data_IF_744261750237
#
_entry.id   IF_744261750237
#
_cell.length_a   1.000
_cell.length_b   1.000
_cell.length_c   1.000
_cell.angle_alpha   90.00
_cell.angle_beta   90.00
_cell.angle_gamma   90.00
#
_symmetry.space_group_name_H-M   'P 1'
#
loop_
_entity.id
_entity.type
_entity.pdbx_description
1 polymer ?
#
# COMPACT_ATOMS: atom_id res chain seq x y z
N UNK A 1 -19.73 -56.14 10.52
CA UNK A 1 -20.24 -54.98 11.58
C UNK A 1 -18.35 -54.02 11.76
N UNK A 2 -18.60 -53.26 10.74
CA UNK A 2 -16.86 -52.53 10.79
C UNK A 2 -17.65 -51.10 11.44
N UNK A 3 -17.27 -50.66 11.81
CA UNK A 3 -17.72 -49.01 12.90
C UNK A 3 -16.78 -48.16 11.75
N UNK A 4 -16.94 -47.49 10.69
CA UNK A 4 -16.63 -46.41 10.29
C UNK A 4 -16.27 -45.33 11.13
N UNK A 5 -15.02 -44.99 11.71
CA UNK A 5 -14.67 -43.70 12.18
C UNK A 5 -14.49 -42.53 11.77
N UNK A 6 -15.86 -42.02 11.41
CA UNK A 6 -15.78 -40.13 10.56
C UNK A 6 -14.30 -39.35 11.54
N UNK A 7 -14.08 -38.94 11.15
CA UNK A 7 -12.56 -38.35 11.85
C UNK A 7 -13.47 -36.75 12.15
N UNK A 8 -13.40 -36.48 13.93
CA UNK A 8 -13.64 -35.38 14.21
C UNK A 8 -13.06 -33.92 13.86
N UNK A 9 -13.52 -33.56 12.86
CA UNK A 9 -13.42 -31.94 12.42
C UNK A 9 -13.09 -31.43 13.84
N UNK A 10 -11.74 -30.91 13.94
CA UNK A 10 -11.16 -30.40 14.72
C UNK A 10 -11.63 -29.23 14.85
N UNK A 11 -12.54 -29.03 15.81
CA UNK A 11 -12.99 -27.57 16.32
C UNK A 11 -12.48 -26.69 16.43
N UNK A 12 -12.48 -26.00 15.63
CA UNK A 12 -11.74 -24.58 15.39
C UNK A 12 -12.08 -23.67 17.09
N UNK A 13 -11.33 -23.69 18.40
CA UNK A 13 -11.46 -22.94 19.32
C UNK A 13 -11.45 -21.21 18.88
N UNK A 14 -12.36 -20.65 19.09
CA UNK A 14 -12.41 -19.16 18.84
C UNK A 14 -11.78 -19.22 20.04
N UNK A 15 -10.46 -18.69 19.28
CA UNK A 15 -9.25 -18.38 19.97
C UNK A 15 -9.52 -16.63 20.16
N UNK A 16 -9.23 -15.55 21.23
CA UNK A 16 -9.64 -14.45 21.41
C UNK A 16 -8.81 -13.26 20.76
N UNK A 17 -9.00 -12.47 20.13
CA UNK A 17 -8.66 -11.68 19.26
C UNK A 17 -7.19 -11.04 19.90
N UNK A 18 -7.14 -11.02 21.25
CA UNK A 18 -5.70 -10.91 22.05
C UNK A 18 -4.72 -12.37 21.99
N UNK A 19 -5.45 -13.66 21.82
CA UNK A 19 -4.46 -14.50 21.25
C UNK A 19 -4.30 -14.51 20.56
N UNK A 20 -4.81 -14.41 19.19
CA UNK A 20 -4.20 -14.06 17.65
C UNK A 20 -3.24 -13.29 17.88
N UNK A 21 -3.14 -12.40 18.15
CA UNK A 21 -2.38 -11.17 18.07
C UNK A 21 -1.03 -10.85 19.30
N UNK A 22 -1.26 -12.05 20.33
CA UNK A 22 0.12 -12.48 20.69
C UNK A 22 0.43 -13.58 20.08
N UNK A 23 -0.05 -14.41 19.47
CA UNK A 23 0.39 -15.64 18.52
C UNK A 23 1.39 -14.96 17.34
N UNK A 24 0.66 -13.60 17.04
CA UNK A 24 1.23 -13.77 15.57
C UNK A 24 2.40 -12.50 16.08
N UNK A 25 2.86 -12.04 17.47
CA UNK A 25 3.40 -10.61 17.59
C UNK A 25 4.80 -11.06 16.76
N UNK A 26 5.76 -11.93 16.67
CA UNK A 26 6.64 -12.18 15.61
C UNK A 26 6.83 -11.96 14.64
N UNK A 27 5.77 -11.96 13.47
CA UNK A 27 5.13 -11.45 12.71
C UNK A 27 5.06 -9.80 12.61
N UNK A 28 4.36 -9.32 13.69
CA UNK A 28 4.23 -7.93 13.88
C UNK A 28 5.48 -6.97 13.97
N UNK A 29 6.48 -7.73 14.72
CA UNK A 29 7.37 -7.10 14.80
C UNK A 29 8.43 -7.08 13.64
N UNK A 30 8.27 -8.17 13.10
CA UNK A 30 9.02 -7.91 11.85
C UNK A 30 8.61 -7.38 10.95
N UNK A 31 7.21 -6.99 10.92
CA UNK A 31 6.75 -6.17 9.85
C UNK A 31 7.08 -5.14 10.40
N UNK A 32 6.87 -4.33 11.77
CA UNK A 32 7.24 -3.22 12.25
C UNK A 32 8.77 -2.20 11.16
N UNK A 33 9.43 -3.45 12.04
CA UNK A 33 11.33 -3.03 11.18
C UNK A 33 11.04 -3.11 10.01
N UNK A 34 10.49 -3.98 8.84
CA UNK A 34 11.08 -3.65 7.84
C UNK A 34 9.70 -2.47 6.94
N UNK A 35 9.29 -1.99 7.49
CA UNK A 35 8.03 -0.86 7.41
C UNK A 35 9.17 0.54 7.90
N UNK A 36 9.63 0.19 8.84
CA UNK A 36 10.82 1.59 9.38
C UNK A 36 11.67 1.60 8.32
N UNK A 37 12.61 0.34 7.95
CA UNK A 37 13.36 0.23 6.70
C UNK A 37 13.05 1.11 5.59
N UNK A 38 11.91 0.17 4.70
CA UNK A 38 10.78 0.76 3.78
C UNK A 38 10.66 1.94 3.85
N UNK A 39 10.47 2.75 4.92
CA UNK A 39 9.88 4.21 4.78
C UNK A 39 11.59 5.08 4.82
N UNK A 40 12.38 4.51 5.22
CA UNK A 40 13.16 5.11 5.70
C UNK A 40 13.91 5.19 4.05
N UNK A 41 14.75 4.12 3.63
CA UNK A 41 14.97 4.25 2.13
C UNK A 41 14.26 4.48 0.96
N UNK A 42 12.78 4.55 1.25
CA UNK A 42 11.95 5.58 0.55
C UNK A 42 12.45 6.58 0.26
N UNK A 43 12.36 7.39 1.18
CA UNK A 43 12.78 8.98 1.33
C UNK A 43 14.16 9.03 1.06
N UNK A 44 14.76 8.05 1.32
CA UNK A 44 16.16 8.74 1.42
C UNK A 44 16.71 8.82 -0.01
N UNK A 45 16.28 7.88 -1.00
CA UNK A 45 16.87 7.17 -2.38
C UNK A 45 16.39 8.89 -2.84
N UNK A 46 15.20 9.13 -3.04
CA UNK A 46 14.87 10.38 -3.60
C UNK A 46 15.38 11.49 -3.38
N UNK A 47 15.64 12.04 -1.81
CA UNK A 47 16.50 13.59 -1.04
C UNK A 47 17.95 13.03 -1.78
N UNK A 48 18.63 12.19 -1.55
CA UNK A 48 20.09 11.35 -2.19
C UNK A 48 20.22 11.78 -3.90
N UNK A 49 18.97 11.19 -4.21
CA UNK A 49 19.60 11.31 -5.95
C UNK A 49 19.26 13.27 -6.13
N UNK A 50 18.41 13.67 -5.74
CA UNK A 50 18.56 15.39 -5.68
C UNK A 50 19.48 16.12 -5.50
N UNK A 51 20.25 15.64 -3.97
CA UNK A 51 21.74 16.28 -3.51
C UNK A 51 23.14 15.26 -4.33
N UNK A 52 22.80 15.01 -5.12
CA UNK A 52 24.06 14.22 -5.63
C UNK A 52 23.93 14.93 -7.46
N UNK A 53 22.91 15.42 -7.81
CA UNK A 53 22.86 16.19 -8.85
C UNK A 53 22.00 15.49 -9.83
N UNK A 54 21.50 14.29 -9.94
CA UNK A 54 20.24 13.47 -10.50
C UNK A 54 19.38 14.26 -11.38
N UNK A 55 19.31 14.36 -12.66
CA UNK A 55 18.19 14.82 -13.12
C UNK A 55 16.79 14.54 -13.14
N UNK A 56 15.85 15.51 -12.39
CA UNK A 56 14.41 14.91 -11.76
C UNK A 56 13.65 13.69 -12.76
N UNK A 57 13.58 13.97 -13.70
CA UNK A 57 13.26 12.49 -14.63
C UNK A 57 14.10 11.46 -14.46
N UNK A 58 15.76 11.57 -14.06
CA UNK A 58 16.14 10.40 -13.81
C UNK A 58 15.67 9.96 -12.61
N UNK A 59 15.52 10.94 -11.60
CA UNK A 59 15.27 9.99 -10.30
C UNK A 59 13.64 9.70 -10.12
N UNK A 60 12.82 10.17 -11.12
CA UNK A 60 11.50 9.49 -11.19
C UNK A 60 11.90 8.26 -11.82
N UNK A 61 12.45 8.02 -12.73
CA UNK A 61 12.44 6.63 -13.28
C UNK A 61 13.19 5.46 -12.46
N UNK A 62 13.87 6.07 -11.39
CA UNK A 62 14.87 5.15 -10.60
C UNK A 62 13.98 5.12 -9.61
N UNK A 63 13.23 5.93 -9.09
CA UNK A 63 12.43 5.48 -8.27
C UNK A 63 11.18 4.57 -8.61
N UNK A 64 11.06 4.87 -9.94
CA UNK A 64 9.37 4.14 -10.52
C UNK A 64 10.07 2.20 -10.75
N UNK A 65 11.26 2.52 -11.09
CA UNK A 65 11.97 0.88 -10.82
C UNK A 65 11.39 -0.09 -9.99
N UNK A 66 11.11 0.95 -8.12
CA UNK A 66 10.74 0.23 -7.46
C UNK A 66 9.59 -0.85 -7.80
N UNK A 67 8.52 0.68 -8.13
CA UNK A 67 7.25 -0.15 -8.43
C UNK A 67 6.85 -1.37 -9.82
N UNK A 68 7.83 -1.25 -10.21
CA UNK A 68 8.10 -2.38 -11.41
C UNK A 68 8.62 -3.61 -10.83
N UNK A 69 9.43 -3.77 -9.95
CA UNK A 69 10.02 -4.77 -9.26
C UNK A 69 8.79 -4.93 -8.17
N UNK A 70 8.18 -3.86 -7.80
CA UNK A 70 6.76 -4.60 -6.63
C UNK A 70 5.98 -5.35 -7.35
N UNK A 71 5.57 -4.87 -8.73
CA UNK A 71 4.56 -5.47 -9.65
C UNK A 71 5.09 -6.79 -10.10
N UNK A 72 6.31 -7.13 -10.06
CA UNK A 72 6.81 -8.28 -10.71
C UNK A 72 6.88 -9.36 -9.27
N UNK A 73 7.03 -8.86 -8.23
CA UNK A 73 7.03 -9.72 -6.80
C UNK A 73 6.07 -10.05 -6.55
N UNK A 74 4.92 -9.63 -6.73
CA UNK A 74 3.38 -9.79 -6.40
C UNK A 74 2.93 -10.81 -7.27
N UNK A 75 3.16 -11.01 -8.48
CA UNK A 75 3.40 -12.40 -9.54
C UNK A 75 3.71 -13.53 -8.83
N UNK A 76 5.73 -12.94 -8.47
CA UNK A 76 5.99 -14.36 -8.78
C UNK A 76 6.63 -14.84 -7.14
N UNK A 77 5.76 -14.44 -6.26
CA UNK A 77 6.43 -14.48 -4.84
C UNK A 77 5.69 -15.70 -4.42
N UNK A 78 4.22 -15.97 -4.93
CA UNK A 78 3.18 -17.37 -4.11
C UNK A 78 3.36 -18.59 -4.87
N UNK A 79 4.26 -18.35 -5.81
CA UNK A 79 5.14 -19.80 -6.38
C UNK A 79 6.43 -19.85 -5.55
N UNK A 80 7.05 -18.88 -4.91
CA UNK A 80 7.71 -19.51 -3.79
C UNK A 80 7.52 -20.07 -2.98
N UNK A 81 6.52 -19.20 -2.10
CA UNK A 81 5.91 -19.28 -1.41
C UNK A 81 5.00 -21.06 -1.27
N UNK A 82 4.50 -21.45 -2.35
CA UNK A 82 3.97 -22.76 -2.72
C UNK A 82 5.31 -24.05 -2.83
N UNK A 83 6.65 -23.26 -3.06
CA UNK A 83 7.68 -24.68 -2.54
C UNK A 83 8.32 -24.33 -1.84
N UNK A 84 8.25 -23.54 -1.09
CA UNK A 84 9.54 -23.66 0.21
C UNK A 84 8.68 -22.92 1.43
N UNK A 85 7.64 -22.88 1.51
CA UNK A 85 7.06 -21.85 2.35
C UNK A 85 7.43 -20.71 3.15
N UNK A 86 6.47 -19.92 3.97
CA UNK A 86 6.32 -19.05 4.40
C UNK A 86 7.46 -18.07 4.58
N UNK A 87 8.57 -18.85 6.29
CA UNK A 87 9.72 -18.19 6.76
C UNK A 87 10.86 -18.12 5.85
N UNK A 88 10.91 -19.64 5.06
CA UNK A 88 12.13 -19.38 4.00
C UNK A 88 12.22 -18.31 2.99
N UNK A 89 10.71 -17.96 2.71
CA UNK A 89 10.58 -16.99 1.80
C UNK A 89 10.58 -15.61 2.33
N UNK A 90 9.88 -14.98 3.39
CA UNK A 90 10.17 -13.94 3.81
C UNK A 90 11.72 -14.08 4.54
N UNK A 91 12.42 -14.90 4.87
CA UNK A 91 14.19 -14.46 5.06
C UNK A 91 14.83 -14.29 4.38
N UNK A 92 14.51 -14.62 3.16
CA UNK A 92 15.29 -14.35 2.02
C UNK A 92 15.17 -13.15 1.28
N UNK A 93 13.63 -12.62 1.03
CA UNK A 93 13.49 -11.81 0.83
C UNK A 93 13.69 -10.57 1.83
N UNK A 94 13.98 -10.70 3.00
CA UNK A 94 14.27 -9.28 3.53
C UNK A 94 15.57 -9.34 3.78
N UNK A 95 16.46 -10.86 4.07
CA UNK A 95 17.89 -10.12 3.69
C UNK A 95 18.07 -9.80 2.32
N UNK A 96 17.56 -10.04 1.24
CA UNK A 96 17.65 -9.57 -0.13
C UNK A 96 17.22 -8.06 0.03
N UNK A 97 16.32 -7.71 0.43
CA UNK A 97 15.80 -5.99 0.90
C UNK A 97 16.85 -4.89 1.48
N UNK A 98 17.56 -6.19 2.40
CA UNK A 98 18.67 -5.28 3.13
C UNK A 98 19.70 -5.00 2.63
N UNK A 99 20.19 -6.06 1.82
CA UNK A 99 21.31 -6.11 1.06
C UNK A 99 21.24 -4.92 -0.09
N UNK A 100 19.83 -4.76 -0.58
CA UNK A 100 19.75 -3.40 -1.84
C UNK A 100 19.43 -2.27 -1.34
N UNK A 101 19.47 -1.90 0.41
CA UNK A 101 19.65 -1.08 1.12
C UNK A 101 21.08 -0.46 1.64
N UNK A 102 21.39 -1.02 1.59
CA UNK A 102 23.24 -1.40 1.97
C UNK A 102 24.03 -1.01 0.85
N UNK A 103 23.74 -1.45 0.00
CA UNK A 103 24.53 -1.19 -1.21
C UNK A 103 24.15 0.23 -2.14
N UNK A 104 22.62 0.92 -1.96
CA UNK A 104 22.33 2.05 -2.35
C UNK A 104 23.75 3.25 -1.56
N UNK A 105 24.27 2.91 -0.75
CA UNK A 105 24.67 3.61 -0.18
C UNK A 105 26.89 3.39 -0.39
N UNK A 106 26.93 2.58 -1.00
CA UNK A 106 28.40 1.98 -1.82
C UNK A 106 28.04 2.62 -3.44
N UNK A 107 27.23 2.48 -3.91
CA UNK A 107 27.16 2.75 -5.32
C UNK A 107 26.15 3.83 -5.87
N UNK A 108 26.76 5.20 -6.26
CA UNK A 108 26.30 6.08 -6.41
C UNK A 108 26.03 6.25 -8.23
N UNK A 109 24.89 5.75 -8.45
CA UNK A 109 24.98 5.75 -10.05
C UNK A 109 23.36 5.82 -10.41
N UNK A 110 22.68 6.46 -10.91
CA UNK A 110 21.21 6.28 -11.49
C UNK A 110 21.23 4.67 -11.81
N UNK A 111 21.84 4.36 -12.84
CA UNK A 111 21.40 3.05 -13.69
C UNK A 111 21.79 1.80 -12.70
N UNK A 112 22.55 2.02 -11.13
CA UNK A 112 22.73 0.61 -10.30
C UNK A 112 21.84 0.84 -9.56
N UNK A 113 20.92 2.18 -8.91
CA UNK A 113 20.11 2.75 -8.07
C UNK A 113 18.60 1.99 -8.78
N UNK A 114 18.80 2.12 -10.28
CA UNK A 114 17.41 1.64 -10.63
C UNK A 114 16.97 0.29 -10.51
N UNK A 115 18.43 -0.61 -10.92
CA UNK A 115 18.80 -1.91 -10.46
C UNK A 115 17.87 -1.96 -9.06
N UNK A 116 19.09 -1.84 -8.48
CA UNK A 116 18.65 -1.81 -6.95
C UNK A 116 17.45 -1.35 -6.56
N UNK A 117 16.36 -0.63 -6.69
CA UNK A 117 15.46 -0.09 -6.09
C UNK A 117 14.40 -1.55 -7.28
N UNK A 118 14.30 -1.90 -8.49
CA UNK A 118 13.53 -2.89 -9.12
C UNK A 118 14.14 -4.09 -8.32
N UNK A 119 14.92 -5.01 -8.08
CA UNK A 119 14.85 -6.08 -6.84
C UNK A 119 14.65 -5.56 -5.21
N UNK A 120 14.62 -4.33 -5.10
CA UNK A 120 14.25 -4.17 -3.55
C UNK A 120 12.79 -4.55 -3.79
N UNK A 121 12.08 -3.72 -4.73
CA UNK A 121 10.78 -3.38 -4.86
C UNK A 121 10.07 -5.13 -4.93
N UNK A 122 10.86 -6.08 -5.72
CA UNK A 122 9.97 -7.01 -5.76
C UNK A 122 10.52 -8.14 -4.40
N UNK A 123 11.37 -7.58 -3.52
CA UNK A 123 11.18 -8.12 -2.37
C UNK A 123 10.50 -7.53 -1.68
N UNK A 124 10.49 -6.42 -1.67
CA UNK A 124 9.64 -5.46 -0.52
C UNK A 124 8.37 -6.47 -1.10
N UNK A 125 7.39 -6.55 -2.12
CA UNK A 125 5.97 -6.92 -2.53
C UNK A 125 5.74 -8.21 -1.96
N UNK A 126 7.04 -9.29 -2.37
CA UNK A 126 6.83 -10.64 -1.56
C UNK A 126 6.45 -11.05 -0.40
N UNK A 127 7.48 -9.59 0.36
CA UNK A 127 7.25 -9.64 1.90
C UNK A 127 5.94 -9.44 2.38
N UNK A 128 5.10 -8.39 1.85
CA UNK A 128 3.73 -7.77 1.35
C UNK A 128 2.65 -9.47 1.51
N UNK A 129 3.15 -9.92 0.80
CA UNK A 129 2.45 -11.25 0.01
C UNK A 129 2.52 -12.45 1.11
N UNK A 130 3.73 -12.36 1.76
CA UNK A 130 4.28 -13.65 2.84
C UNK A 130 3.18 -12.89 4.12
N UNK A 131 3.11 -11.66 4.31
CA UNK A 131 2.64 -11.39 5.81
C UNK A 131 1.19 -11.55 5.92
N UNK A 132 0.74 -11.02 4.37
CA UNK A 132 -0.68 -10.64 4.58
C UNK A 132 -1.65 -12.07 4.43
N UNK A 133 -0.67 -13.42 3.49
CA UNK A 133 -1.38 -14.74 3.59
C UNK A 133 -0.54 -15.58 4.90
N UNK A 134 -0.58 -15.01 5.46
CA UNK A 134 0.14 -15.65 6.69
C UNK A 134 -0.71 -15.21 8.15
N UNK A 135 -1.03 -13.71 7.61
CA UNK A 135 -2.16 -13.35 8.84
C UNK A 135 -3.64 -13.83 8.18
N UNK A 136 -3.73 -13.64 7.14
CA UNK A 136 -5.18 -14.60 7.13
C UNK A 136 -5.90 -15.81 7.19
N UNK A 137 -4.54 -16.48 7.45
CA UNK A 137 -4.62 -18.19 7.84
C UNK A 137 -4.40 -18.13 9.17
N UNK A 138 -3.81 -17.41 9.99
CA UNK A 138 -4.03 -17.35 11.86
C UNK A 138 -5.08 -16.57 11.65
N UNK A 139 -5.90 -15.90 11.27
CA UNK A 139 -7.28 -15.08 11.87
C UNK A 139 -8.49 -15.77 11.78
N UNK A 140 -9.44 -15.99 12.38
CA UNK A 140 -10.92 -16.12 12.37
C UNK A 140 -11.88 -15.27 11.73
N UNK A 141 -12.88 -15.26 11.23
CA UNK A 141 -13.53 -14.34 10.52
C UNK A 141 -14.14 -13.38 11.31
N UNK A 142 -14.25 -13.56 13.11
CA UNK A 142 -14.73 -12.84 13.87
C UNK A 142 -13.30 -12.00 14.20
N UNK A 143 -12.60 -12.06 14.05
CA UNK A 143 -11.51 -11.24 14.55
C UNK A 143 -10.36 -10.32 13.58
N UNK A 144 -10.74 -10.71 12.58
CA UNK A 144 -10.58 -10.27 11.12
C UNK A 144 -10.25 -8.76 11.55
N UNK A 145 -11.20 -7.75 11.51
CA UNK A 145 -11.31 -6.64 11.61
C UNK A 145 -10.01 -5.83 12.46
N UNK A 146 -9.68 -6.30 13.49
CA UNK A 146 -8.96 -6.37 14.52
C UNK A 146 -7.66 -6.44 14.37
N UNK A 147 -7.47 -7.76 13.70
CA UNK A 147 -5.99 -8.19 13.27
C UNK A 147 -5.50 -7.04 12.01
N UNK A 148 -6.33 -6.85 11.36
CA UNK A 148 -6.08 -5.88 10.12
C UNK A 148 -5.95 -4.66 10.45
N UNK A 149 -6.75 -4.03 11.65
CA UNK A 149 -6.46 -2.67 12.03
C UNK A 149 -5.28 -2.96 12.87
N UNK A 150 -4.37 -3.63 13.60
CA UNK A 150 -3.30 -3.74 14.05
C UNK A 150 -2.01 -3.95 12.89
N UNK A 151 -2.46 -4.88 11.91
CA UNK A 151 -1.89 -4.86 10.54
C UNK A 151 -1.39 -2.78 9.75
N UNK A 152 -2.45 -2.39 9.60
CA UNK A 152 -2.63 -1.14 9.20
C UNK A 152 -1.63 -0.26 9.89
N UNK A 153 -1.85 0.09 11.37
CA UNK A 153 -1.40 0.69 12.32
C UNK A 153 0.23 0.15 12.13
N UNK A 154 0.75 -0.78 11.86
CA UNK A 154 2.16 -1.21 12.22
C UNK A 154 2.33 -1.25 10.95
N UNK A 155 2.20 -1.27 9.71
CA UNK A 155 2.64 -1.28 8.79
C UNK A 155 2.71 0.31 7.55
N UNK A 156 2.01 1.08 7.87
CA UNK A 156 1.10 2.88 7.75
C UNK A 156 2.10 3.74 9.08
N UNK A 157 1.98 2.87 10.15
CA UNK A 157 2.78 3.92 11.24
C UNK A 157 4.40 3.57 11.09
N UNK A 158 4.44 2.26 10.89
CA UNK A 158 6.32 2.33 10.63
C UNK A 158 6.74 2.40 9.67
N UNK A 159 6.07 2.90 8.11
CA UNK A 159 6.27 2.99 7.08
C UNK A 159 6.40 4.71 7.17
N UNK A 160 5.85 5.51 8.64
CA UNK A 160 5.77 6.82 8.87
C UNK A 160 6.91 7.51 9.37
N UNK A 161 7.26 6.56 10.10
CA UNK A 161 8.47 6.68 11.50
C UNK A 161 9.90 6.63 10.69
N UNK A 162 9.56 5.44 9.76
CA UNK A 162 11.19 5.23 9.22
C UNK A 162 11.12 6.53 8.08
N UNK A 163 10.00 7.39 7.35
CA UNK A 163 10.35 8.55 6.49
C UNK A 163 10.31 9.40 7.52
N UNK A 164 10.36 9.41 8.78
CA UNK A 164 10.42 11.14 9.59
C UNK A 164 12.02 10.42 9.98
N UNK A 165 13.01 9.28 9.83
CA UNK A 165 13.94 8.89 10.51
C UNK A 165 15.16 9.65 9.74
N UNK A 166 14.61 10.52 8.60
CA UNK A 166 15.80 10.82 7.54
C UNK A 166 16.08 12.11 8.20
N UNK A 167 15.84 12.67 9.41
CA UNK A 167 16.15 13.85 10.39
C UNK A 167 17.28 13.09 11.16
N UNK A 168 17.78 11.94 11.52
CA UNK A 168 18.64 11.29 12.63
C UNK A 168 19.73 11.53 11.77
N UNK A 169 20.22 11.65 10.90
CA UNK A 169 21.69 11.71 10.01
C UNK A 169 21.88 12.53 8.81
N UNK A 170 22.92 12.88 8.00
CA UNK A 170 23.19 13.31 6.71
C UNK A 170 22.66 12.68 5.96
N UNK A 171 22.23 12.84 4.84
CA UNK A 171 21.54 12.13 3.47
C UNK A 171 22.71 11.57 2.74
N UNK A 172 23.57 12.42 2.82
CA UNK A 172 24.77 12.02 1.94
C UNK A 172 25.40 10.97 2.95
N UNK A 173 25.71 10.50 3.58
CA UNK A 173 26.26 9.84 4.45
C UNK A 173 25.42 8.34 4.30
N UNK A 174 26.23 7.08 4.42
CA UNK A 174 26.36 6.00 4.07
C UNK A 174 25.52 5.32 5.30
N UNK A 175 25.49 5.83 6.46
CA UNK A 175 24.79 5.75 8.09
C UNK A 175 23.46 5.33 7.89
N UNK A 176 22.51 6.35 7.15
CA UNK A 176 21.03 6.19 6.78
C UNK A 176 20.61 4.78 6.54
N UNK A 177 21.58 4.84 5.13
CA UNK A 177 21.14 3.00 4.38
C UNK A 177 21.54 2.05 5.14
N UNK A 178 23.06 2.07 6.37
CA UNK A 178 22.86 0.94 7.15
C UNK A 178 21.96 1.01 8.02
N UNK A 179 21.21 1.65 8.30
CA UNK A 179 20.33 1.87 9.50
C UNK A 179 19.09 1.15 8.65
N UNK A 180 18.63 1.54 7.46
CA UNK A 180 17.91 0.92 6.58
C UNK A 180 17.62 -0.46 6.86
N UNK A 181 18.78 -0.95 5.77
CA UNK A 181 19.37 -2.37 5.90
C UNK A 181 18.92 -2.93 7.06
N UNK A 182 20.08 -2.26 8.49
CA UNK A 182 19.88 -3.22 9.87
C UNK A 182 18.06 -3.37 9.99
N UNK A 183 17.74 -1.86 9.75
CA UNK A 183 16.03 -2.65 10.51
C UNK A 183 15.36 -4.02 9.59
N UNK A 184 15.85 -3.90 8.65
CA UNK A 184 15.51 -4.85 7.39
C UNK A 184 16.02 -6.09 7.93
N UNK A 185 16.93 -6.79 7.91
CA UNK A 185 17.47 -7.41 8.69
C UNK A 185 17.31 -8.05 10.10
N UNK A 186 17.13 -7.41 10.96
CA UNK A 186 16.67 -7.40 12.35
C UNK A 186 15.27 -8.27 12.25
N UNK A 187 14.53 -7.60 11.01
CA UNK A 187 13.14 -8.07 10.98
C UNK A 187 12.71 -9.91 10.75
N UNK A 188 14.39 -10.23 10.81
CA UNK A 188 14.14 -11.91 10.59
C UNK A 188 14.17 -12.20 11.41
N UNK A 189 15.06 -11.70 12.43
CA UNK A 189 15.09 -12.05 13.73
C UNK A 189 13.71 -13.06 14.55
N UNK A 190 12.62 -11.91 14.98
CA UNK A 190 11.00 -12.02 15.72
C UNK A 190 10.35 -13.16 15.03
N UNK A 191 10.56 -12.91 13.30
CA UNK A 191 10.20 -13.89 12.47
C UNK A 191 10.44 -15.66 12.69
N UNK A 192 11.88 -15.77 12.97
CA UNK A 192 12.27 -17.08 13.14
C UNK A 192 12.68 -17.68 14.20
N UNK A 193 11.66 -16.35 15.08
CA UNK A 193 11.85 -17.18 16.51
C UNK A 193 10.14 -17.33 16.39
N UNK A 194 8.67 -17.25 16.07
CA UNK A 194 8.18 -17.37 16.36
C UNK A 194 7.33 -19.03 15.93
N UNK A 195 6.96 -19.57 16.77
CA UNK A 195 6.80 -21.12 16.78
C UNK A 195 5.66 -21.31 15.81
N UNK A 196 4.72 -20.45 15.32
CA UNK A 196 3.64 -20.80 14.79
C UNK A 196 3.98 -21.16 12.95
N UNK A 197 3.35 -22.59 13.01
CA UNK A 197 3.75 -23.21 11.73
C UNK A 197 3.08 -22.85 10.45
N UNK A 198 3.98 -22.38 9.16
CA UNK A 198 3.18 -22.03 8.13
C UNK A 198 2.50 -22.61 7.54
N UNK A 199 0.73 -21.78 7.35
CA UNK A 199 -0.21 -22.42 6.44
C UNK A 199 0.28 -22.74 4.91
N UNK A 200 -0.64 -23.95 4.82
CA UNK A 200 -0.32 -24.13 3.35
C UNK A 200 -0.89 -23.46 2.14
N UNK A 201 -0.16 -23.05 1.68
CA UNK A 201 -0.39 -21.66 0.53
C UNK A 201 -1.15 -21.91 -0.79
N UNK A 202 -2.36 -21.66 -1.51
CA UNK A 202 -2.75 -22.06 -2.34
C UNK A 202 -2.83 -20.72 -3.73
N UNK A 203 -3.10 -21.18 -4.95
CA UNK A 203 -2.44 -19.67 -5.86
C UNK A 203 -3.45 -18.96 -6.46
N UNK A 204 -3.22 -18.08 -6.28
CA UNK A 204 -4.28 -16.79 -6.63
C UNK A 204 -5.08 -17.11 -7.89
N UNK A 205 -6.62 -17.03 -8.52
CA UNK A 205 -7.04 -17.20 -9.54
C UNK A 205 -6.14 -16.29 -10.72
N UNK A 206 -6.38 -16.66 -12.13
CA UNK A 206 -6.46 -15.32 -12.65
C UNK A 206 -7.29 -14.43 -12.97
N UNK A 207 -6.93 -12.90 -13.20
CA UNK A 207 -7.85 -12.41 -13.30
C UNK A 207 -8.27 -11.99 -15.15
N UNK A 208 -9.18 -11.48 -15.05
CA UNK A 208 -9.65 -10.92 -16.78
C UNK A 208 -10.08 -9.20 -16.51
N UNK A 209 -9.27 -9.17 -17.13
CA UNK A 209 -9.24 -7.02 -16.89
C UNK A 209 -10.44 -6.35 -17.74
N UNK A 210 -10.44 -7.08 -18.77
CA UNK A 210 -11.77 -6.34 -19.88
C UNK A 210 -13.03 -6.77 -19.34
N UNK A 211 -12.91 -7.98 -18.57
CA UNK A 211 -14.72 -8.05 -17.90
C UNK A 211 -14.65 -6.67 -16.58
N UNK A 212 -13.47 -6.89 -16.02
CA UNK A 212 -13.66 -6.11 -14.47
C UNK A 212 -14.03 -4.07 -15.15
N UNK A 213 -13.27 -4.14 -16.65
CA UNK A 213 -13.63 -2.40 -17.05
C UNK A 213 -15.07 -2.59 -17.53
N UNK A 214 -15.83 -3.84 -17.74
CA UNK A 214 -17.47 -3.65 -18.52
C UNK A 214 -18.33 -3.40 -17.11
N UNK A 215 -17.91 -4.24 -16.05
CA UNK A 215 -18.87 -3.92 -15.06
C UNK A 215 -18.38 -2.65 -13.83
N UNK A 216 -17.00 -2.91 -13.83
CA UNK A 216 -16.41 -2.07 -12.90
C UNK A 216 -16.24 -0.83 -13.22
N UNK A 217 -15.94 0.02 -14.26
CA UNK A 217 -15.21 0.96 -14.60
C UNK A 217 -14.63 2.08 -13.94
N UNK A 218 -15.73 2.37 -12.99
CA UNK A 218 -14.97 3.68 -11.96
C UNK A 218 -14.26 2.87 -11.30
N UNK A 219 -14.18 1.83 -10.66
CA UNK A 219 -13.25 0.69 -9.66
C UNK A 219 -11.77 0.88 -10.20
N UNK A 220 -11.99 0.55 -12.16
CA UNK A 220 -10.57 0.39 -12.65
C UNK A 220 -9.86 1.70 -12.73
N UNK A 221 -10.79 3.06 -13.24
CA UNK A 221 -10.37 4.14 -13.08
C UNK A 221 -9.80 4.69 -12.10
N UNK A 222 -10.19 4.37 -10.62
CA UNK A 222 -10.03 4.89 -9.40
C UNK A 222 -8.55 4.08 -8.72
N UNK A 223 -9.03 2.86 -9.56
CA UNK A 223 -7.32 1.84 -9.03
C UNK A 223 -6.11 2.45 -9.95
N UNK A 224 -5.96 2.83 -10.89
CA UNK A 224 -5.13 3.28 -11.79
C UNK A 224 -4.70 4.78 -11.22
N UNK A 225 -5.83 5.70 -11.49
CA UNK A 225 -5.52 6.92 -10.55
C UNK A 225 -5.02 6.99 -9.37
N UNK A 226 -5.33 6.06 -8.25
CA UNK A 226 -5.07 6.18 -7.11
C UNK A 226 -3.37 5.42 -6.77
N UNK A 227 -3.15 4.76 -7.89
CA UNK A 227 -2.19 4.59 -8.10
C UNK A 227 -1.15 4.85 -8.21
N UNK A 228 -1.35 6.37 -9.82
CA UNK A 228 -0.72 7.21 -10.46
C UNK A 228 -0.11 8.36 -8.97
N UNK A 229 -0.80 8.92 -8.29
CA UNK A 229 -1.59 9.83 -7.45
C UNK A 229 -0.53 9.28 -6.11
N UNK A 230 -0.69 8.23 -5.48
CA UNK A 230 0.01 7.17 -4.19
C UNK A 230 1.60 7.37 -4.52
N UNK A 231 1.84 6.28 -5.90
CA UNK A 231 3.29 6.63 -6.42
C UNK A 231 4.27 7.99 -6.79
N UNK A 232 3.48 8.69 -7.33
CA UNK A 232 3.99 10.27 -7.29
C UNK A 232 4.42 10.54 -5.75
N UNK A 233 3.17 10.66 -4.85
CA UNK A 233 3.31 11.24 -3.43
C UNK A 233 4.73 10.27 -2.58
N UNK A 234 4.47 9.03 -2.76
CA UNK A 234 5.43 8.06 -2.35
C UNK A 234 6.46 8.32 -2.67
N UNK A 235 7.03 8.86 -3.85
CA UNK A 235 8.26 8.62 -4.57
C UNK A 235 8.84 9.96 -4.34
N UNK A 236 7.92 10.98 -4.90
CA UNK A 236 8.64 12.34 -5.00
C UNK A 236 8.30 13.10 -4.14
N UNK A 237 7.80 12.81 -2.85
CA UNK A 237 7.45 13.99 -2.10
C UNK A 237 8.87 14.59 -1.11
N UNK A 238 9.77 13.51 -1.23
CA UNK A 238 11.51 14.09 -0.66
C UNK A 238 11.98 14.47 -1.95
N UNK A 239 11.87 14.15 -2.94
CA UNK A 239 12.77 15.47 -4.12
C UNK A 239 11.80 16.36 -4.21
N UNK A 240 10.72 16.81 -4.23
CA UNK A 240 10.14 17.92 -4.34
C UNK A 240 10.27 18.91 -3.10
N UNK A 241 10.41 18.26 -1.48
CA UNK A 241 10.75 18.75 -0.42
C UNK A 241 12.20 19.19 -0.45
N UNK A 242 13.06 18.28 -1.14
CA UNK A 242 14.37 18.84 -1.30
C UNK A 242 14.91 20.13 -2.16
N UNK A 243 14.10 19.70 -3.48
CA UNK A 243 14.51 21.42 -4.29
C UNK A 243 13.81 22.65 -3.49
N UNK A 244 12.90 22.31 -2.90
CA UNK A 244 12.18 23.35 -1.90
C UNK A 244 12.87 23.96 -1.10
N UNK A 245 14.24 23.16 -0.64
CA UNK A 245 15.01 23.94 0.21
C UNK A 245 15.30 23.16 1.92
N UNK A 246 14.10 22.30 2.06
CA UNK A 246 13.49 21.79 3.67
C UNK A 246 14.69 21.23 4.02
N UNK A 247 14.76 21.42 5.04
CA UNK A 247 16.02 20.61 6.29
C UNK A 247 15.21 19.13 6.19
N UNK A 248 16.50 18.39 6.44
CA UNK A 248 16.08 16.97 6.55
C UNK A 248 15.20 16.79 7.61
N UNK A 249 14.60 17.84 8.53
CA UNK A 249 14.04 17.31 9.50
C UNK A 249 12.46 17.61 9.23
N UNK A 250 11.95 18.74 8.39
CA UNK A 250 11.25 18.85 7.64
C UNK A 250 10.58 18.08 6.54
N UNK A 251 11.62 18.07 5.85
CA UNK A 251 11.43 16.45 4.54
C UNK A 251 11.02 15.40 5.68
N UNK A 252 11.83 15.23 6.69
CA UNK A 252 10.74 13.73 7.19
C UNK A 252 9.62 14.15 7.49
N UNK A 253 9.55 15.25 8.28
CA UNK A 253 7.50 15.80 8.75
C UNK A 253 7.03 15.68 7.69
N UNK A 254 7.23 16.28 6.21
CA UNK A 254 6.66 16.60 5.34
C UNK A 254 6.13 15.76 4.56
N UNK A 255 6.85 14.35 4.46
CA UNK A 255 6.84 13.16 4.18
C UNK A 255 5.60 11.89 4.52
N UNK A 256 6.40 12.03 5.94
CA UNK A 256 5.66 11.62 7.24
C UNK A 256 4.05 11.62 7.41
N UNK A 257 3.77 13.00 7.17
CA UNK A 257 2.84 13.91 7.40
C UNK A 257 1.74 12.83 6.62
N UNK A 258 1.86 12.30 5.39
CA UNK A 258 1.09 11.61 4.09
C UNK A 258 0.38 10.36 4.97
N UNK A 259 1.55 9.68 6.05
CA UNK A 259 1.17 8.54 6.17
C UNK A 259 0.59 8.61 7.23
N UNK A 260 0.97 9.55 8.34
CA UNK A 260 -0.23 9.77 9.63
C UNK A 260 -1.50 10.44 8.92
N UNK A 261 -2.15 10.91 7.78
CA UNK A 261 -3.02 11.62 7.20
C UNK A 261 -3.79 10.50 6.58
N UNK A 262 -3.22 9.39 6.03
CA UNK A 262 -3.48 8.30 5.91
C UNK A 262 -4.41 7.46 7.11
N UNK A 263 -3.59 7.34 8.02
CA UNK A 263 -4.10 6.39 8.59
C UNK A 263 -5.12 7.01 9.70
N UNK A 264 -5.31 8.76 10.25
CA UNK A 264 -5.82 9.25 10.88
C UNK A 264 -7.30 9.26 9.35
N UNK A 265 -7.27 9.33 8.44
CA UNK A 265 -8.72 9.64 7.48
C UNK A 265 -9.01 8.29 7.43
N UNK A 266 -8.34 7.28 7.08
CA UNK A 266 -8.71 5.95 6.74
C UNK A 266 -9.94 5.30 6.95
N UNK A 267 -10.25 5.44 8.45
CA UNK A 267 -11.42 4.73 9.06
C UNK A 267 -12.17 5.58 8.78
N UNK A 268 -12.54 7.14 9.23
CA UNK A 268 -13.40 8.01 9.02
C UNK A 268 -14.25 7.91 7.46
N UNK A 269 -13.11 7.44 6.50
CA UNK A 269 -13.31 8.02 5.22
C UNK A 269 -13.89 6.23 4.78
N UNK A 270 -13.56 5.44 5.40
CA UNK A 270 -14.58 4.17 5.45
C UNK A 270 -15.90 4.30 5.94
N UNK A 271 -15.69 4.23 7.27
CA UNK A 271 -17.18 4.50 7.68
C UNK A 271 -18.23 5.51 6.84
N UNK A 272 -17.62 6.61 6.60
CA UNK A 272 -18.48 7.62 5.60
C UNK A 272 -19.06 6.63 4.14
N UNK A 273 -17.86 6.17 3.90
CA UNK A 273 -18.32 5.06 2.38
C UNK A 273 -19.23 3.82 2.71
N UNK A 274 -19.74 3.32 3.76
CA UNK A 274 -20.57 2.69 4.45
C UNK A 274 -22.03 3.25 4.22
N UNK A 275 -22.00 4.52 4.29
CA UNK A 275 -23.12 5.53 4.53
C UNK A 275 -23.49 6.09 3.70
N UNK A 276 -22.77 6.87 2.71
CA UNK A 276 -23.03 7.50 1.45
C UNK A 276 -22.91 6.98 0.35
N UNK A 277 -22.38 5.27 0.21
CA UNK A 277 -21.56 4.81 -0.92
C UNK A 277 -20.60 4.74 -1.53
N UNK A 278 -20.33 3.67 -2.25
CA UNK A 278 -18.81 3.73 -2.80
C UNK A 278 -18.49 4.95 -3.56
N UNK A 279 -19.14 4.96 -4.50
CA UNK A 279 -18.56 6.36 -5.11
C UNK A 279 -19.23 7.58 -4.89
N UNK A 280 -19.55 8.07 -4.27
CA UNK A 280 -19.83 9.13 -3.50
C UNK A 280 -18.33 9.53 -2.36
N UNK A 281 -17.96 8.53 -1.88
CA UNK A 281 -17.06 8.70 -1.12
C UNK A 281 -15.31 8.52 -2.01
N UNK A 282 -15.66 7.97 -3.11
CA UNK A 282 -14.36 8.15 -4.27
C UNK A 282 -14.43 9.84 -4.64
N UNK A 283 -15.84 10.57 -5.18
CA UNK A 283 -15.56 11.10 -5.26
C UNK A 283 -15.46 12.49 -4.03
N UNK A 284 -15.73 12.16 -3.20
CA UNK A 284 -15.33 13.27 -1.90
C UNK A 284 -14.00 13.20 -1.90
N UNK A 285 -13.18 12.01 -1.99
CA UNK A 285 -11.80 11.77 -1.32
C UNK A 285 -11.04 12.36 -3.02
N UNK A 286 -11.93 12.18 -4.27
CA UNK A 286 -10.72 12.72 -5.20
C UNK A 286 -10.77 14.43 -4.91
N UNK A 287 -12.13 14.68 -4.65
CA UNK A 287 -11.81 16.31 -4.07
C UNK A 287 -11.18 16.70 -3.26
N UNK A 288 -10.92 16.02 -2.32
CA UNK A 288 -10.46 16.50 -1.03
C UNK A 288 -9.12 16.48 -1.14
N UNK A 289 -8.27 15.43 -1.81
CA UNK A 289 -7.07 15.59 -2.27
C UNK A 289 -6.56 16.02 -3.80
N UNK A 290 -7.29 16.89 -4.17
CA UNK A 290 -7.22 17.94 -5.29
C UNK A 290 -7.58 19.58 -4.88
N UNK A 291 -8.57 19.51 -3.91
CA UNK A 291 -8.66 20.95 -3.59
C UNK A 291 -7.36 21.12 -2.45
N UNK A 292 -6.48 19.90 -1.34
CA UNK A 292 -5.40 20.05 -0.68
C UNK A 292 -4.20 19.85 -1.36
N UNK A 293 -3.61 19.54 -2.87
CA UNK A 293 -3.18 19.91 -4.02
C UNK A 293 -2.62 21.13 -4.51
N UNK A 294 -4.06 22.00 -4.75
CA UNK A 294 -4.50 23.36 -4.94
C UNK A 294 -4.39 24.50 -4.18
N UNK A 295 -4.10 24.14 -2.99
CA UNK A 295 -3.76 24.54 -1.83
C UNK A 295 -2.22 24.83 -1.45
N UNK A 296 -1.80 23.75 -1.48
CA UNK A 296 -0.36 23.33 -1.46
C UNK A 296 0.23 24.48 -2.56
N UNK A 297 0.08 24.47 -3.65
CA UNK A 297 0.68 25.91 -5.01
C UNK A 297 0.29 27.14 -4.36
N UNK A 298 -0.31 26.76 -3.43
CA UNK A 298 -0.91 29.05 -2.74
C UNK A 298 0.55 29.01 -1.43
N UNK A 299 0.60 28.19 -0.49
CA UNK A 299 1.65 28.23 0.56
C UNK A 299 2.99 28.77 0.32
N UNK A 300 3.53 29.18 1.22
CA UNK A 300 5.24 29.33 1.67
C UNK A 300 5.53 27.88 2.05
N UNK A 301 6.81 27.35 1.08
CA UNK A 301 7.63 25.94 0.86
C UNK A 301 8.15 26.18 2.75
N UNK A 302 8.32 27.11 3.70
CA UNK A 302 8.89 27.23 4.87
C UNK A 302 7.57 27.25 5.57
N UNK A 303 6.36 26.81 5.59
CA UNK A 303 4.77 26.91 6.14
C UNK A 303 4.56 25.71 6.82
N UNK A 304 4.12 25.78 7.90
CA UNK A 304 3.76 24.60 8.70
C UNK A 304 2.39 24.21 8.59
N UNK A 305 1.90 24.70 7.42
CA UNK A 305 0.71 24.75 6.81
C UNK A 305 0.86 23.71 5.63
N UNK A 306 1.97 23.79 4.90
CA UNK A 306 1.84 22.49 3.99
C UNK A 306 2.46 20.94 4.45
N UNK A 307 2.79 20.86 5.45
CA UNK A 307 2.78 19.87 6.63
C UNK A 307 1.47 19.42 6.92
N UNK A 308 0.09 20.38 7.60
CA UNK A 308 -1.07 20.30 7.28
C UNK A 308 -1.63 19.72 5.73
N UNK A 309 -1.39 20.18 4.88
CA UNK A 309 -2.00 19.77 3.04
C UNK A 309 -1.42 18.55 3.01
N UNK A 310 -0.19 18.01 3.63
CA UNK A 310 0.14 16.76 3.28
C UNK A 310 -0.04 14.99 3.95
N UNK A 311 -0.82 16.13 5.05
CA UNK A 311 -1.42 15.37 5.94
C UNK A 311 -3.02 15.18 5.13
N UNK A 312 -3.64 15.92 4.63
CA UNK A 312 -5.06 15.82 3.96
C UNK A 312 -4.98 15.33 3.13
N UNK A 313 -3.54 15.56 2.19
CA UNK A 313 -3.56 14.83 0.69
C UNK A 313 -3.71 13.30 0.66
N UNK A 314 -2.73 12.73 1.51
CA UNK A 314 -2.57 11.77 2.22
C UNK A 314 -3.44 10.55 3.01
N UNK A 315 -3.99 11.96 3.39
CA UNK A 315 -5.56 10.89 4.20
C UNK A 315 -7.14 11.04 3.08
N UNK A 316 -6.86 11.43 2.31
CA UNK A 316 -7.91 11.70 1.09
C UNK A 316 -7.69 10.65 -0.07
N UNK A 317 -6.15 10.72 -0.19
CA UNK A 317 -5.51 9.88 -1.39
C UNK A 317 -5.28 8.65 -1.23
N UNK A 318 -4.75 8.17 -0.11
CA UNK A 318 -4.21 6.95 0.02
C UNK A 318 -5.54 5.79 0.13
N UNK A 319 -6.70 6.20 0.90
CA UNK A 319 -7.76 5.60 1.08
C UNK A 319 -8.62 5.14 -0.45
N UNK A 320 -8.56 5.56 -1.57
CA UNK A 320 -8.90 5.50 -2.72
C UNK A 320 -8.67 4.55 -3.32
N UNK A 321 -7.58 3.37 -3.01
CA UNK A 321 -7.12 2.55 -3.47
C UNK A 321 -7.87 1.04 -2.76
N UNK A 322 -8.12 1.21 -1.44
CA UNK A 322 -9.45 0.76 -0.87
C UNK A 322 -10.83 0.77 -0.81
N UNK A 323 -11.21 1.83 -1.58
CA UNK A 323 -12.35 1.94 -2.11
C UNK A 323 -13.00 1.78 -3.49
N UNK A 324 -12.08 1.82 -4.66
CA UNK A 324 -11.50 1.04 -5.61
C UNK A 324 -11.94 -0.45 -5.42
N UNK A 325 -11.36 -0.98 -4.50
CA UNK A 325 -11.12 -2.69 -4.30
C UNK A 325 -12.28 -3.05 -3.29
N UNK A 326 -12.97 -2.21 -2.86
CA UNK A 326 -14.70 -2.46 -2.30
C UNK A 326 -15.78 -2.47 -2.97
N UNK A 327 -15.41 -0.97 -4.16
CA UNK A 327 -16.25 -0.70 -5.23
C UNK A 327 -16.40 -1.74 -6.15
N UNK A 328 -14.95 -2.34 -6.68
CA UNK A 328 -14.77 -3.55 -7.29
C UNK A 328 -15.66 -4.86 -6.73
N UNK A 329 -15.19 -5.41 -5.79
CA UNK A 329 -15.88 -6.41 -4.99
C UNK A 329 -17.41 -6.65 -4.98
N UNK A 330 -18.05 -5.14 -4.80
CA UNK A 330 -19.33 -5.22 -4.44
C UNK A 330 -20.11 -5.06 -5.60
N UNK A 331 -19.61 -5.05 -6.70
CA UNK A 331 -20.39 -5.03 -8.41
C UNK A 331 -19.69 -6.36 -8.68
N UNK A 332 -19.21 -7.12 -8.34
CA UNK A 332 -18.54 -8.48 -8.97
C UNK A 332 -19.76 -9.79 -8.62
N UNK A 333 -19.68 -10.81 -9.47
CA UNK A 333 -20.79 -11.91 -9.17
C UNK A 333 -20.01 -12.45 -7.63
N UNK A 334 -20.84 -13.39 -6.93
CA UNK A 334 -20.35 -13.85 -5.54
C UNK A 334 -19.68 -15.04 -6.10
N UNK A 335 -18.15 -15.26 -5.82
CA UNK A 335 -17.20 -16.08 -5.97
C UNK A 335 -16.28 -15.39 -6.95
N UNK A 336 -16.32 -14.09 -7.76
CA UNK A 336 -15.37 -13.83 -8.31
C UNK A 336 -14.12 -12.55 -7.65
N UNK A 337 -14.56 -12.52 -5.87
CA UNK A 337 -14.16 -11.27 -5.02
C UNK A 337 -12.51 -11.53 -5.45
N UNK A 338 -11.82 -12.42 -5.19
CA UNK A 338 -10.82 -12.64 -5.23
C UNK A 338 -9.67 -12.50 -7.07
N UNK A 339 -10.57 -13.19 -8.11
CA UNK A 339 -10.34 -12.24 -8.99
C UNK A 339 -10.11 -11.00 -9.10
N UNK A 340 -11.68 -10.31 -8.57
CA UNK A 340 -11.01 -8.87 -8.61
C UNK A 340 -10.23 -8.11 -8.12
N UNK A 341 -10.09 -8.84 -6.81
CA UNK A 341 -8.74 -8.47 -5.95
C UNK A 341 -7.91 -8.15 -6.44
N UNK A 342 -6.96 -9.39 -7.36
CA UNK A 342 -5.94 -9.39 -7.63
C UNK A 342 -5.81 -8.05 -9.26
N UNK A 343 -6.75 -7.83 -9.80
CA UNK A 343 -7.07 -7.24 -10.41
C UNK A 343 -7.01 -5.76 -10.47
N UNK A 344 -7.25 -5.53 -9.21
CA UNK A 344 -7.41 -4.25 -8.91
C UNK A 344 -5.80 -3.78 -8.18
N UNK A 345 -5.03 -4.91 -7.83
CA UNK A 345 -3.46 -4.57 -7.30
C UNK A 345 -2.75 -4.59 -8.10
N UNK A 346 -3.16 -5.07 -9.48
CA UNK A 346 -2.10 -4.91 -10.69
C UNK A 346 -2.23 -3.39 -11.23
N UNK A 347 -3.89 -3.19 -11.27
CA UNK A 347 -4.20 -2.20 -11.82
C UNK A 347 -3.42 -1.05 -10.80
N UNK A 348 -3.37 -0.88 -9.61
CA UNK A 348 -2.58 -0.12 -8.69
C UNK A 348 -1.14 -0.14 -9.07
N UNK A 349 -0.76 -1.15 -9.20
CA UNK A 349 0.73 -1.55 -9.40
C UNK A 349 1.27 -0.58 -10.74
N UNK A 350 0.24 -0.74 -12.16
CA UNK A 350 0.51 0.23 -13.12
C UNK A 350 0.50 1.48 -12.88
N UNK A 351 -0.35 2.06 -12.55
CA UNK A 351 -0.69 3.43 -12.50
C UNK A 351 0.65 3.84 -11.25
N UNK A 352 0.86 3.40 -10.36
CA UNK A 352 1.86 3.64 -9.28
C UNK A 352 3.44 3.69 -9.87
N UNK A 353 4.11 2.55 -11.16
CA UNK A 353 5.13 2.86 -12.09
C UNK A 353 4.82 4.25 -12.92
N UNK A 354 3.84 4.63 -13.27
CA UNK A 354 3.35 5.69 -13.80
C UNK A 354 3.32 7.44 -13.19
N UNK A 355 3.39 7.14 -11.94
CA UNK A 355 3.21 8.23 -10.74
C UNK A 355 4.20 9.07 -10.96
N UNK A 356 5.38 8.71 -10.11
CA UNK A 356 7.07 9.09 -10.05
C UNK A 356 7.29 10.07 -11.57
N UNK A 357 6.99 8.92 -12.69
CA UNK A 357 7.33 9.47 -14.23
C UNK A 357 6.79 10.66 -14.04
N UNK A 358 5.25 10.63 -14.48
CA UNK A 358 4.68 11.94 -14.49
C UNK A 358 4.95 13.20 -13.77
N UNK A 359 5.34 12.87 -12.39
CA UNK A 359 5.60 13.59 -11.70
C UNK A 359 6.67 14.40 -11.81
N UNK A 360 7.73 13.34 -11.97
CA UNK A 360 9.28 13.66 -12.18
C UNK A 360 9.05 14.87 -13.41
N UNK A 361 8.70 14.84 -14.17
CA UNK A 361 8.53 15.08 -15.63
C UNK A 361 8.22 16.72 -15.41
N UNK A 362 6.94 16.87 -15.08
CA UNK A 362 6.01 17.82 -14.31
C UNK A 362 6.94 19.08 -13.80
N UNK A 363 7.74 18.19 -12.83
CA UNK A 363 8.59 19.02 -11.66
C UNK A 363 9.52 19.54 -12.85
N UNK A 364 10.26 18.68 -14.20
CA UNK A 364 11.38 19.55 -14.62
C UNK A 364 10.78 20.27 -15.95
N UNK A 365 9.52 20.56 -16.19
CA UNK A 365 8.75 21.48 -17.12
C UNK A 365 8.45 22.78 -16.22
N UNK A 366 7.62 22.79 -15.26
CA UNK A 366 7.44 23.90 -14.46
C UNK A 366 7.78 24.08 -12.79
N UNK A 367 8.93 23.25 -12.88
CA UNK A 367 9.59 23.70 -11.42
C UNK A 367 8.83 22.69 -10.36
N UNK A 368 9.51 22.89 -8.77
CA UNK A 368 8.42 21.73 -8.17
C UNK A 368 7.30 22.02 -8.01
N UNK A 369 6.89 22.68 -8.39
CA UNK A 369 5.17 23.37 -8.42
C UNK A 369 4.31 21.87 -8.88
N UNK A 370 5.35 21.56 -10.24
CA UNK A 370 5.01 20.29 -10.84
C UNK A 370 4.79 18.80 -10.05
N UNK A 371 4.96 19.08 -8.61
CA UNK A 371 4.57 17.73 -7.89
C UNK A 371 3.36 17.99 -7.50
N UNK A 372 3.00 18.99 -7.21
CA UNK A 372 1.19 19.18 -6.65
C UNK A 372 0.44 19.13 -7.77
N UNK A 373 1.13 19.53 -9.15
CA UNK A 373 -0.19 19.77 -10.17
C UNK A 373 -0.01 18.52 -10.53
N UNK A 374 0.68 17.32 -10.57
CA UNK A 374 0.54 16.32 -11.05
C UNK A 374 -0.16 15.42 -10.73
N UNK A 375 -0.49 15.87 -8.78
CA UNK A 375 -1.20 14.60 -8.13
C UNK A 375 -2.65 15.03 -8.36
N UNK A 376 -2.38 16.71 -8.53
CA UNK A 376 -4.00 17.19 -8.63
C UNK A 376 -4.77 17.43 -9.84
N UNK A 377 -4.12 17.37 -10.74
CA UNK A 377 -4.37 16.32 -12.23
C UNK A 377 -5.54 14.98 -12.39
N UNK A 378 -4.34 14.30 -11.74
CA UNK A 378 -4.82 12.99 -11.28
C UNK A 378 -5.94 12.84 -10.61
N UNK A 379 -6.07 13.51 -9.36
CA UNK A 379 -7.67 13.40 -8.56
C UNK A 379 -8.74 14.18 -9.85
N UNK A 380 -8.24 15.52 -10.09
CA UNK A 380 -9.26 16.16 -10.80
C UNK A 380 -10.19 14.88 -12.05
N UNK A 381 -8.82 14.25 -12.62
CA UNK A 381 -9.56 13.28 -13.28
C UNK A 381 -10.26 11.91 -12.86
N UNK A 382 -9.95 11.83 -11.77
CA UNK A 382 -10.89 10.83 -11.21
C UNK A 382 -12.43 11.43 -10.59
N UNK A 383 -11.98 12.27 -10.17
CA UNK A 383 -13.18 13.79 -9.77
C UNK A 383 -14.60 13.45 -10.48
N UNK A 384 -13.74 13.89 -12.04
CA UNK A 384 -14.75 14.51 -12.96
C UNK A 384 -15.37 13.01 -13.59
N UNK A 385 -14.67 11.88 -13.96
CA UNK A 385 -15.11 9.92 -14.05
C UNK A 385 -15.80 10.41 -13.21
N UNK A 386 -15.96 10.26 -12.08
CA UNK A 386 -16.58 9.72 -10.60
C UNK A 386 -18.23 10.62 -10.92
N UNK A 387 -17.89 11.83 -11.15
CA UNK A 387 -18.93 12.84 -10.89
C UNK A 387 -20.35 12.39 -12.60
N UNK A 388 -19.65 11.82 -13.33
CA UNK A 388 -19.80 11.87 -14.53
C UNK A 388 -20.59 10.14 -14.48
N UNK A 389 -20.45 9.35 -14.29
CA UNK A 389 -20.45 7.95 -13.57
C UNK A 389 -21.62 8.43 -12.50
N UNK A 390 -22.04 9.31 -11.19
CA UNK A 390 -22.73 9.69 -10.08
C UNK A 390 -23.71 9.94 -10.92
N UNK A 391 -23.92 11.08 -12.19
CA UNK A 391 -24.98 11.65 -13.00
C UNK A 391 -26.04 11.00 -13.88
N UNK A 392 -24.63 9.93 -14.16
CA UNK A 392 -25.12 8.73 -15.30
C UNK A 392 -25.91 7.98 -15.15
N UNK A 393 -25.85 7.20 -13.76
CA UNK A 393 -26.56 5.67 -13.01
C UNK A 393 -27.01 6.24 -11.97
N UNK A 394 -28.17 5.92 -11.44
CA UNK A 394 -28.95 5.90 -9.75
C UNK A 394 -27.98 5.67 -9.01
N UNK A 395 -27.59 5.88 -7.34
CA UNK A 395 -26.74 5.27 -6.57
C UNK A 395 -27.94 3.89 -6.32
N UNK A 396 -27.77 2.84 -6.62
CA UNK A 396 -28.09 1.46 -6.46
C UNK A 396 -26.88 1.26 -4.75
N UNK A 397 -27.87 1.48 -3.62
CA UNK A 397 -27.12 1.10 -2.28
C UNK A 397 -28.02 0.14 -1.80
N UNK A 398 -26.70 -0.89 -2.19
CA UNK A 398 -26.32 -2.04 -2.02
C UNK A 398 -25.31 -2.37 -1.23
N UNK A 399 -25.48 -2.33 0.36
CA UNK A 399 -24.14 -2.04 1.50
C UNK A 399 -24.39 -3.93 1.20
N UNK A 400 -23.21 -4.31 0.54
CA UNK A 400 -23.42 -5.71 0.61
C UNK A 400 -22.57 -6.20 2.02
N UNK A 401 -21.20 -5.54 2.23
CA UNK A 401 -20.11 -5.65 3.44
C UNK A 401 -19.85 -4.63 4.10
N UNK A 402 -19.52 -4.53 5.50
CA UNK A 402 -18.75 -3.35 5.54
C UNK A 402 -17.55 -2.92 5.52
N UNK A 403 -16.86 -2.08 5.41
CA UNK A 403 -15.30 -1.80 4.22
C UNK A 403 -14.66 -2.26 5.56
N UNK A 404 -13.37 -2.23 4.69
CA UNK A 404 -12.41 -2.96 5.15
C UNK A 404 -10.95 -2.35 5.05
N UNK A 405 -10.38 -1.42 6.20
CA UNK A 405 -9.52 -0.57 5.66
C UNK A 405 -8.30 -1.73 5.44
N UNK A 406 -7.19 -1.25 4.04
CA UNK A 406 -6.19 -1.78 3.90
C UNK A 406 -5.56 -1.19 3.15
N UNK A 407 -4.02 -1.29 3.20
CA UNK A 407 -2.91 -0.27 2.51
C UNK A 407 -2.65 -0.45 1.23
N UNK A 408 -2.70 0.93 0.97
CA UNK A 408 -2.22 1.16 -0.12
C UNK A 408 -1.48 0.38 -1.34
N UNK A 409 -0.36 0.05 -0.43
CA UNK A 409 0.48 -1.29 -1.10
C UNK A 409 0.12 -2.90 -0.52
N UNK A 410 -1.25 -3.17 0.09
CA UNK A 410 -1.46 -4.35 0.22
C UNK A 410 -1.33 -4.96 -0.95
N UNK A 411 -1.20 -6.42 -0.97
CA UNK A 411 -1.73 -7.23 -2.05
C UNK A 411 -2.61 -8.54 -1.31
N UNK A 412 -3.56 -7.66 -0.11
CA UNK A 412 -4.12 -8.61 0.15
C UNK A 412 -5.57 -9.08 -0.49
N UNK A 413 -5.75 -10.32 -0.82
CA UNK A 413 -7.03 -10.79 -1.63
C UNK A 413 -8.21 -11.03 -0.59
N UNK A 414 -9.16 -10.64 -0.93
CA UNK A 414 -11.00 -10.42 -0.03
C UNK A 414 -11.23 -11.66 -0.44
N UNK A 415 -11.21 -12.89 0.41
CA UNK A 415 -11.63 -14.33 0.25
C UNK A 415 -12.98 -14.37 0.88
N UNK A 416 -13.84 -14.28 0.32
CA UNK A 416 -15.48 -14.16 0.65
C UNK A 416 -15.69 -15.73 0.74
N UNK A 417 -15.68 -16.06 2.14
CA UNK A 417 -16.54 -17.41 2.40
C UNK A 417 -18.11 -17.50 2.60
N UNK A 418 -18.48 -18.12 0.88
CA UNK A 418 -19.63 -17.93 0.87
C UNK A 418 -20.43 -19.11 1.64
N UNK A 419 -20.98 -18.49 2.98
CA UNK A 419 -22.29 -19.18 4.01
C UNK A 419 -23.48 -18.21 3.20
N UNK A 420 -23.96 -18.80 2.40
CA UNK A 420 -25.50 -18.56 2.50
C UNK A 420 -26.27 -18.99 3.81
N UNK A 421 -26.68 -17.53 4.33
CA UNK A 421 -27.49 -18.01 5.49
C UNK A 421 -29.13 -17.97 4.34
N UNK A 422 -29.00 -19.14 4.33
CA UNK A 422 -30.62 -19.82 3.78
C UNK A 422 -31.53 -19.25 5.27
N UNK A 423 -32.26 -18.00 4.85
CA UNK A 423 -33.44 -17.54 5.25
C UNK A 423 -34.25 -18.34 4.82
N UNK A 424 -34.65 -19.52 6.02
CA UNK A 424 -35.97 -20.13 5.55
C UNK A 424 -37.02 -19.12 5.93
N UNK A 425 -37.31 -19.06 4.87
CA UNK A 425 -39.13 -18.20 4.40
C UNK A 425 -39.86 -19.67 5.24
N UNK A 426 -40.36 -18.91 6.56
CA UNK A 426 -42.07 -20.13 7.22
C UNK A 426 -42.51 -19.66 6.57
N UNK A 427 -43.26 -19.88 5.98
CA UNK A 427 -44.97 -19.94 5.72
C UNK A 427 -45.79 -20.13 6.58
N UNK A 428 -46.21 -18.76 6.53
CA UNK A 428 -48.04 -18.69 7.52
C UNK A 428 -48.97 -18.17 5.77
#
# INVERSE_FOLDING_TARGET
MTRSTIPRAVAQTDSSARTALVSAWGLFAGLALLMIGNGLLGVLVGVRSELEGFNTTVTGAVLAAYFVGFLGGTQVTPKFMARVGHIRVFSGLAAAAAAMALLHGLAVSAATWAILRLIFGFAMAGLYVVVESWLNDLVSNANRGRVMAVYMLVSVGGLGLGQMMISLGDPLMTTLFVVAGTSMVMAIVPVSLSINAAPPFQLPPHASYGELWRRAPLGVVTAVGSGLANGAIIAMAGVFATQAGLSPARIGLFVGASAIGSMALQWPIGHLSDRIGRRGTILLSAVGSLVAGLVALGLPVDSVWLVGVMFLLGGFSYPLYSLALSHVVDVLPPGEAVTGSVAVVFLYGVGAIGGPIAASLAMDLIGPAGFFWSIASVHLAIGVYGAARLLSRPIIVKTVEPWLPIPARSTFVLRRNGRRRSRKVDSL
#
